data_IF_202908800827
#
_entry.id   IF_202908800827
#
_cell.length_a   1.000
_cell.length_b   1.000
_cell.length_c   1.000
_cell.angle_alpha   90.00
_cell.angle_beta   90.00
_cell.angle_gamma   90.00
#
_symmetry.space_group_name_H-M   'P 1'
#
loop_
_entity.id
_entity.type
_entity.pdbx_description
1 polymer ?
#
# COMPACT_ATOMS: atom_id res chain seq x y z
N UNK A 1 -3.37 -36.10 15.21
CA UNK A 1 -2.75 -35.65 16.12
C UNK A 1 -2.09 -34.10 16.41
N UNK A 2 0.07 -34.43 16.27
CA UNK A 2 0.29 -33.68 16.33
C UNK A 2 0.09 -32.37 15.46
N UNK A 3 -0.87 -32.65 14.56
CA UNK A 3 -0.73 -31.60 13.55
C UNK A 3 -2.12 -30.79 13.90
N UNK A 4 -2.60 -30.74 14.72
CA UNK A 4 -3.84 -30.05 15.54
C UNK A 4 -3.04 -28.98 16.17
N UNK A 5 -1.75 -29.18 16.79
CA UNK A 5 -1.33 -28.26 17.52
C UNK A 5 -0.83 -26.88 16.16
N UNK A 6 -0.59 -27.42 16.00
CA UNK A 6 0.18 -26.34 14.49
C UNK A 6 -0.58 -25.46 14.41
N UNK A 7 -1.95 -25.68 13.88
CA UNK A 7 -2.71 -24.65 13.64
C UNK A 7 -3.02 -23.63 14.59
N UNK A 8 -2.51 -23.71 15.45
CA UNK A 8 -3.26 -22.96 17.23
C UNK A 8 -1.84 -21.76 17.44
N UNK A 9 -0.91 -22.30 17.40
CA UNK A 9 0.51 -22.05 17.26
C UNK A 9 0.53 -20.69 15.96
N UNK A 10 -0.07 -20.79 15.14
CA UNK A 10 0.20 -20.09 13.98
C UNK A 10 -1.04 -18.37 13.92
N UNK A 11 -2.00 -19.00 14.49
CA UNK A 11 -3.13 -17.94 15.22
C UNK A 11 -2.71 -16.57 16.31
N UNK A 12 -2.29 -16.98 16.82
CA UNK A 12 -1.46 -16.56 17.62
C UNK A 12 -0.52 -15.15 17.29
N UNK A 13 -0.14 -15.17 16.48
CA UNK A 13 0.72 -14.23 16.15
C UNK A 13 0.76 -12.96 15.43
N UNK A 14 -0.33 -13.99 14.22
CA UNK A 14 -1.14 -13.40 13.25
C UNK A 14 -1.80 -12.04 13.82
N UNK A 15 -2.49 -12.46 14.91
CA UNK A 15 -3.83 -11.32 15.29
C UNK A 15 -3.48 -10.42 15.68
N UNK A 16 -1.95 -10.02 16.28
CA UNK A 16 -1.78 -9.09 16.92
C UNK A 16 -0.74 -7.60 16.55
N UNK A 17 -0.57 -8.59 15.13
CA UNK A 17 0.43 -6.61 14.64
C UNK A 17 -0.80 -5.91 14.20
N UNK A 18 -1.53 -6.19 13.18
CA UNK A 18 -2.18 -5.57 12.49
C UNK A 18 -3.33 -4.14 13.09
N UNK A 19 -3.26 -5.46 14.06
CA UNK A 19 -4.74 -4.16 15.45
C UNK A 19 -4.37 -2.94 16.27
N UNK A 20 -3.15 -2.82 16.23
CA UNK A 20 -2.36 -1.63 16.78
C UNK A 20 -2.69 -0.79 16.68
N UNK A 21 -2.89 -0.52 14.67
CA UNK A 21 -2.88 0.86 13.89
C UNK A 21 -4.49 1.29 14.22
N UNK A 22 -4.72 2.01 14.03
CA UNK A 22 -6.00 2.54 13.53
C UNK A 22 -6.09 3.74 12.85
N UNK A 23 -6.55 3.68 11.44
CA UNK A 23 -6.79 4.64 10.45
C UNK A 23 -7.90 5.57 10.23
N UNK A 24 -7.69 6.72 10.45
CA UNK A 24 -6.52 7.00 9.22
C UNK A 24 -5.21 7.48 10.18
N UNK A 25 -4.81 7.22 11.63
CA UNK A 25 -3.66 7.03 11.93
C UNK A 25 -4.03 8.82 12.93
N UNK A 26 -2.60 9.08 13.90
CA UNK A 26 -2.65 9.25 14.68
C UNK A 26 -1.06 10.20 14.76
N UNK A 27 -0.32 9.15 13.79
CA UNK A 27 1.04 9.62 14.52
C UNK A 27 1.69 9.29 12.96
N UNK A 28 3.37 9.68 12.78
CA UNK A 28 3.65 9.42 11.19
C UNK A 28 3.28 7.77 11.14
N UNK A 29 4.29 7.11 11.83
CA UNK A 29 3.68 5.73 11.75
C UNK A 29 2.57 5.27 11.80
N UNK A 30 1.48 5.55 12.27
CA UNK A 30 0.05 5.25 11.92
C UNK A 30 -0.12 5.10 10.46
N UNK A 31 0.55 6.58 10.14
CA UNK A 31 -0.35 7.26 8.74
C UNK A 31 0.18 6.50 8.04
N UNK A 32 1.66 6.25 8.19
CA UNK A 32 2.37 5.08 6.77
C UNK A 32 1.96 4.10 6.37
N UNK A 33 1.46 3.09 7.67
CA UNK A 33 1.12 2.08 7.70
C UNK A 33 -0.57 2.16 6.96
N UNK A 34 -1.18 3.32 7.55
CA UNK A 34 -3.16 3.48 6.74
C UNK A 34 -2.48 3.44 5.49
N UNK A 35 -1.69 4.26 4.91
CA UNK A 35 -1.35 5.06 3.54
C UNK A 35 -1.04 3.45 2.68
N UNK A 36 -0.06 2.67 3.17
CA UNK A 36 -0.27 1.74 2.54
C UNK A 36 -1.07 0.65 2.56
N UNK A 37 -1.60 0.40 3.02
CA UNK A 37 -2.97 -0.56 3.17
C UNK A 37 -3.86 0.01 2.12
N UNK A 38 -4.17 1.20 1.86
CA UNK A 38 -4.83 2.12 0.83
C UNK A 38 -4.08 1.29 -0.24
N UNK A 39 -2.78 2.05 -0.45
CA UNK A 39 -2.07 1.43 -1.83
C UNK A 39 -2.65 -0.23 -2.05
N UNK A 40 -2.28 -0.65 -1.32
CA UNK A 40 -2.23 -1.96 -1.72
C UNK A 40 -3.73 -2.28 -1.84
N UNK A 41 -4.77 -1.87 -1.46
CA UNK A 41 -6.34 -1.99 -1.93
C UNK A 41 -5.78 -1.61 -2.97
N UNK A 42 -5.56 -0.40 -4.00
CA UNK A 42 -5.79 -0.17 -4.85
C UNK A 42 -5.09 -0.63 -5.76
N UNK A 43 -3.90 -1.20 -5.51
CA UNK A 43 -3.09 -2.61 -6.54
C UNK A 43 -3.70 -3.39 -6.68
N UNK A 44 -4.59 -4.10 -5.93
CA UNK A 44 -5.17 -5.41 -5.98
C UNK A 44 -6.15 -5.09 -6.70
N UNK A 45 -6.54 -4.19 -6.99
CA UNK A 45 -8.06 -3.77 -7.80
C UNK A 45 -7.71 -3.40 -9.63
N UNK A 46 -6.09 -3.10 -9.47
CA UNK A 46 -5.98 -2.64 -10.85
C UNK A 46 -5.55 -4.15 -11.28
N UNK A 47 -4.76 -5.35 -10.52
CA UNK A 47 -4.11 -6.94 -10.61
C UNK A 47 -5.47 -7.50 -11.49
N UNK A 48 -6.59 -7.16 -10.97
CA UNK A 48 -7.43 -8.11 -11.63
C UNK A 48 -7.56 -7.11 -12.95
N UNK A 49 -7.25 -5.72 -13.44
CA UNK A 49 -7.82 -5.49 -15.10
C UNK A 49 -6.48 -5.37 -15.88
N UNK A 50 -5.34 -5.04 -15.19
CA UNK A 50 -4.26 -5.70 -16.02
C UNK A 50 -3.23 -6.64 -15.77
N UNK A 51 -2.51 -7.09 -17.55
CA UNK A 51 -1.71 -7.90 -17.60
C UNK A 51 -0.52 -7.48 -16.40
N UNK A 52 -0.09 -8.74 -15.92
CA UNK A 52 1.13 -8.09 -15.09
C UNK A 52 2.51 -7.77 -15.55
N UNK A 53 2.82 -7.21 -16.86
CA UNK A 53 3.92 -6.72 -17.68
C UNK A 53 3.22 -5.40 -17.47
N UNK A 54 1.83 -5.02 -17.86
CA UNK A 54 1.67 -3.36 -18.15
C UNK A 54 1.31 -3.39 -16.47
N UNK A 55 1.27 -3.99 -15.35
CA UNK A 55 1.17 -3.36 -14.09
C UNK A 55 2.24 -2.98 -13.99
N UNK A 56 3.31 -3.87 -14.21
CA UNK A 56 4.77 -3.73 -13.83
C UNK A 56 5.39 -1.93 -14.38
N UNK A 57 4.91 -1.92 -15.52
CA UNK A 57 5.11 -0.65 -16.40
C UNK A 57 4.76 0.39 -15.55
N UNK A 58 3.23 0.30 -15.28
CA UNK A 58 2.66 1.77 -14.33
C UNK A 58 3.12 1.89 -13.00
N UNK A 59 3.59 0.77 -12.22
CA UNK A 59 3.95 0.70 -11.25
C UNK A 59 5.32 1.76 -11.35
N UNK A 60 6.17 1.37 -12.19
CA UNK A 60 7.32 2.28 -12.66
C UNK A 60 7.52 3.51 -13.19
N UNK A 61 6.49 3.65 -13.19
CA UNK A 61 5.96 5.17 -13.61
C UNK A 61 5.42 5.81 -12.72
N UNK A 62 4.79 5.61 -11.99
CA UNK A 62 3.74 6.11 -11.16
C UNK A 62 5.31 6.11 -9.77
N UNK A 63 6.15 5.29 -10.02
CA UNK A 63 7.05 5.66 -8.94
C UNK A 63 8.03 6.77 -9.25
N UNK A 64 8.24 7.12 -10.80
CA UNK A 64 9.35 7.98 -11.30
C UNK A 64 8.58 9.00 -11.10
N UNK A 65 7.19 9.48 -11.14
CA UNK A 65 6.20 10.73 -11.15
C UNK A 65 6.32 10.98 -9.87
N UNK A 66 5.60 10.15 -9.00
CA UNK A 66 5.57 10.92 -7.43
C UNK A 66 7.08 11.28 -6.87
N UNK A 67 8.17 10.47 -7.16
CA UNK A 67 9.66 10.75 -6.66
C UNK A 67 9.75 11.65 -7.21
N UNK A 68 10.00 12.36 -8.18
CA UNK A 68 9.96 13.42 -9.26
C UNK A 68 8.85 15.07 -9.11
N UNK A 69 7.81 14.60 -8.25
CA UNK A 69 7.03 15.64 -7.65
C UNK A 69 7.30 16.00 -6.39
N UNK A 70 7.54 14.81 -5.20
CA UNK A 70 7.75 15.48 -4.27
C UNK A 70 9.91 15.27 -3.63
N UNK A 71 10.36 15.15 -4.82
CA UNK A 71 11.92 15.28 -4.58
C UNK A 71 11.79 16.35 -3.94
N UNK A 72 11.39 17.79 -4.01
CA UNK A 72 11.97 18.76 -2.40
C UNK A 72 11.60 18.02 -0.93
N UNK A 73 11.08 17.23 -0.79
CA UNK A 73 10.82 16.77 0.42
C UNK A 73 11.19 15.46 1.05
N UNK A 74 12.43 15.33 0.02
CA UNK A 74 13.09 13.75 0.16
C UNK A 74 13.72 13.46 1.30
N UNK A 75 14.34 14.66 1.88
CA UNK A 75 14.58 14.02 3.21
C UNK A 75 13.94 14.54 4.53
N UNK A 76 12.81 14.81 3.93
CA UNK A 76 11.97 15.30 5.33
C UNK A 76 11.35 13.27 5.69
N UNK A 77 10.87 13.84 7.43
CA UNK A 77 10.26 12.06 7.77
C UNK A 77 8.71 11.98 7.42
N UNK A 78 8.07 12.34 6.48
CA UNK A 78 6.74 12.22 5.76
C UNK A 78 7.47 12.46 4.25
N UNK A 79 8.27 11.65 3.49
CA UNK A 79 8.76 11.73 2.53
C UNK A 79 7.98 10.47 1.98
N UNK A 80 7.94 9.24 2.53
CA UNK A 80 7.82 7.95 2.40
C UNK A 80 6.31 8.07 2.00
N UNK A 81 5.55 8.08 3.09
CA UNK A 81 3.99 8.31 3.29
C UNK A 81 3.64 9.19 1.92
N UNK A 82 4.65 10.36 1.68
CA UNK A 82 3.84 11.00 0.32
C UNK A 82 3.90 10.21 -1.00
N UNK A 83 4.98 9.49 -1.08
CA UNK A 83 5.44 8.56 -2.18
C UNK A 83 3.90 7.47 -2.29
N UNK A 84 3.72 6.89 -1.10
CA UNK A 84 2.76 6.15 -1.13
C UNK A 84 1.29 6.09 -1.42
N UNK A 85 1.42 7.74 -0.85
CA UNK A 85 -0.10 8.25 -1.15
C UNK A 85 -0.33 9.01 -2.59
N UNK A 86 0.90 9.25 -3.20
CA UNK A 86 1.01 9.85 -4.57
C UNK A 86 0.91 7.95 -5.58
N UNK A 87 1.24 7.59 -5.09
CA UNK A 87 0.86 6.17 -5.43
C UNK A 87 -0.19 5.44 -5.97
N UNK A 88 -1.15 6.02 -4.71
CA UNK A 88 -2.27 5.16 -4.10
C UNK A 88 -3.38 6.41 -4.95
N UNK A 89 -2.95 7.70 -5.23
CA UNK A 89 -4.09 8.62 -5.93
C UNK A 89 -3.80 8.09 -7.56
N UNK A 90 -2.96 7.99 -7.77
CA UNK A 90 -2.46 7.82 -9.22
C UNK A 90 -3.57 6.34 -9.61
N UNK A 91 -3.43 5.36 -8.70
CA UNK A 91 -3.60 3.82 -9.03
C UNK A 91 -5.60 4.02 -9.15
N UNK A 92 -5.90 4.95 -8.17
CA UNK A 92 -7.62 5.06 -8.07
C UNK A 92 -7.85 6.29 -9.41
N UNK A 93 -6.93 7.11 -9.27
CA UNK A 93 -7.45 7.82 -11.40
C UNK A 93 -7.50 7.20 -12.18
N UNK A 94 -6.60 6.09 -12.17
CA UNK A 94 -6.49 5.10 -13.25
C UNK A 94 -8.17 4.21 -13.34
N UNK A 95 -8.55 3.98 -12.17
CA UNK A 95 -9.55 2.81 -11.99
C UNK A 95 -10.57 3.51 -12.72
N UNK A 96 -10.73 4.88 -11.93
CA UNK A 96 -12.05 5.80 -12.66
C UNK A 96 -11.84 6.23 -13.72
N UNK A 97 -10.64 5.97 -14.53
CA UNK A 97 -11.13 6.33 -15.82
C UNK A 97 -11.80 5.23 -16.45
N UNK A 98 -12.54 3.98 -16.51
CA UNK A 98 -13.23 3.45 -16.96
C UNK A 98 -13.26 1.30 -16.30
N UNK A 99 -12.43 1.68 -15.73
CA UNK A 99 -11.63 0.18 -15.21
C UNK A 99 -12.67 -0.08 -13.55
N UNK A 100 -12.73 0.57 -12.61
CA UNK A 100 -13.81 0.58 -12.67
C UNK A 100 -15.01 0.50 -12.29
#
# INVERSE_FOLDING_TARGET
MKRLLLPLLLLVPLNVNGEDYKCPGQNTIEMEYCSSIDLEKSRIWLEDQLSQEVLNNWHEATHEVCSAIYDPYKDGTIYSRMLIECADRLNRALLDEGLG
#
